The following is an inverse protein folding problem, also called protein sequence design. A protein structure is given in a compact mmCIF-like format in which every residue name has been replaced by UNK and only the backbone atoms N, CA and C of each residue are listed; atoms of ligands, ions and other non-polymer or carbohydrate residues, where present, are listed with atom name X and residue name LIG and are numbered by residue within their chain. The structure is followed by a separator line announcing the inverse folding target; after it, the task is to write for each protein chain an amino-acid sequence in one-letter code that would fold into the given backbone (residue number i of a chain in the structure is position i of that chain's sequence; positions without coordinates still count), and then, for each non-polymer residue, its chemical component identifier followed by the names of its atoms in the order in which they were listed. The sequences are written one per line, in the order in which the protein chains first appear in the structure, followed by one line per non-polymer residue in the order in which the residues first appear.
data_IF_366056016068
#
_entry.id   IF_366056016068
#
_cell.length_a   1.000
_cell.length_b   1.000
_cell.length_c   1.000
_cell.angle_alpha   90.00
_cell.angle_beta   90.00
_cell.angle_gamma   90.00
#
_symmetry.space_group_name_H-M   'P 1'
#
loop_
_entity.id
_entity.type
_entity.pdbx_description
1 polymer ?
#
# COMPACT_ATOMS: atom_id res chain seq x y z
N UNK A 1 21.72 -0.37 2.47
CA UNK A 1 21.10 -1.26 0.86
C UNK A 1 20.07 -0.02 0.37
N UNK A 2 20.66 1.01 -0.42
CA UNK A 2 19.75 1.58 -1.17
C UNK A 2 18.52 1.12 -1.29
N UNK A 3 17.45 1.54 -0.99
CA UNK A 3 16.07 1.65 -1.23
C UNK A 3 16.20 2.54 -2.43
N UNK A 4 16.33 2.51 -3.96
CA UNK A 4 16.19 3.76 -4.61
C UNK A 4 15.05 4.00 -4.79
N UNK A 5 15.08 5.81 -4.53
CA UNK A 5 14.20 6.83 -5.18
C UNK A 5 12.67 6.26 -6.04
N UNK A 6 12.39 5.37 -6.37
CA UNK A 6 11.42 4.98 -7.45
C UNK A 6 10.03 4.94 -6.88
N UNK A 7 9.76 6.25 -7.00
CA UNK A 7 8.26 7.08 -6.86
C UNK A 7 7.40 6.59 -5.85
N UNK A 8 8.01 7.25 -4.66
CA UNK A 8 6.23 7.77 -3.68
C UNK A 8 5.32 8.17 -4.41
N UNK A 9 5.60 8.36 -5.95
CA UNK A 9 4.44 9.29 -6.50
C UNK A 9 2.88 7.84 -7.27
N UNK A 10 3.31 6.97 -6.47
CA UNK A 10 2.27 5.56 -6.91
C UNK A 10 2.13 5.07 -5.54
N UNK A 11 1.64 5.62 -4.76
CA UNK A 11 0.98 5.50 -2.90
C UNK A 11 -0.49 5.92 -3.43
N UNK A 12 -1.12 4.37 -2.97
CA UNK A 12 -1.90 4.70 -3.25
C UNK A 12 -2.93 4.70 -1.64
N UNK A 13 -4.04 4.93 -1.06
CA UNK A 13 -4.67 4.11 0.22
C UNK A 13 -5.94 3.81 -0.36
N UNK A 14 -6.49 2.55 0.23
CA UNK A 14 -7.47 1.90 0.03
C UNK A 14 -7.83 0.92 1.19
N UNK A 15 -9.27 0.32 0.56
CA UNK A 15 -9.57 -1.18 1.44
C UNK A 15 -8.84 -1.79 0.41
N UNK A 16 -8.28 -2.91 1.17
CA UNK A 16 -7.43 -3.99 0.64
C UNK A 16 -8.16 -5.08 1.44
N UNK A 17 -8.82 -6.29 0.77
CA UNK A 17 -9.62 -7.33 0.87
C UNK A 17 -8.33 -8.54 0.45
N UNK A 18 -7.78 -9.64 1.36
CA UNK A 18 -6.57 -10.76 1.01
C UNK A 18 -7.36 -11.86 1.54
N UNK A 19 -7.04 -12.68 0.78
CA UNK A 19 -7.28 -14.35 1.01
C UNK A 19 -6.56 -14.37 2.63
N UNK A 20 -7.24 -15.01 3.89
CA UNK A 20 -6.65 -15.46 4.90
C UNK A 20 -5.62 -16.21 4.57
N UNK A 21 -4.59 -16.62 4.63
CA UNK A 21 -3.74 -17.91 4.95
C UNK A 21 -3.78 -18.64 5.78
N UNK A 22 -4.53 -18.80 7.09
CA UNK A 22 -5.13 -19.79 8.13
C UNK A 22 -5.90 -19.92 7.68
N UNK A 23 -7.25 -19.14 7.08
CA UNK A 23 -8.67 -19.90 6.96
C UNK A 23 -8.81 -18.83 5.27
N UNK A 24 -8.95 -19.88 4.71
CA UNK A 24 -8.77 -19.40 2.85
C UNK A 24 -10.76 -18.86 3.10
N UNK A 25 -11.44 -19.45 3.45
CA UNK A 25 -13.14 -19.33 3.64
C UNK A 25 -13.43 -17.98 4.15
N UNK A 26 -12.17 -17.34 4.90
CA UNK A 26 -12.46 -15.75 5.83
C UNK A 26 -11.23 -14.90 5.21
N UNK A 27 -12.07 -13.83 4.39
CA UNK A 27 -11.58 -12.86 3.59
C UNK A 27 -10.87 -12.03 4.80
N UNK A 28 -9.82 -11.21 4.91
CA UNK A 28 -8.97 -10.54 5.60
C UNK A 28 -9.23 -9.20 4.98
N UNK A 29 -9.93 -8.05 6.08
CA UNK A 29 -10.44 -6.84 4.95
C UNK A 29 -9.37 -6.07 6.04
N UNK A 30 -8.48 -5.34 5.15
CA UNK A 30 -7.54 -4.64 5.79
C UNK A 30 -8.07 -3.22 4.99
N UNK A 31 -8.60 -2.28 6.53
CA UNK A 31 -8.84 -1.08 5.88
C UNK A 31 -8.05 0.19 5.89
N UNK A 32 -8.44 1.05 4.82
CA UNK A 32 -7.53 2.52 5.37
C UNK A 32 -6.31 2.37 5.00
N UNK A 33 -5.48 1.15 4.43
CA UNK A 33 -3.89 0.66 3.83
C UNK A 33 -3.30 1.74 2.90
N UNK A 34 -2.26 2.35 2.86
CA UNK A 34 -1.41 2.43 2.09
C UNK A 34 -1.36 1.39 1.14
N UNK A 35 -1.06 1.62 0.09
CA UNK A 35 -1.06 -0.07 -1.70
C UNK A 35 0.01 0.78 -2.46
N UNK A 36 1.13 -0.25 -2.25
CA UNK A 36 2.12 0.04 -3.45
C UNK A 36 2.19 -1.01 -4.42
N UNK A 37 2.03 -0.66 -5.43
CA UNK A 37 1.88 -1.58 -6.65
C UNK A 37 3.35 -2.01 -6.87
N UNK A 38 3.68 -3.37 -6.21
CA UNK A 38 4.97 -3.64 -6.21
C UNK A 38 5.37 -4.76 -7.74
N UNK A 39 6.62 -5.24 -7.64
CA UNK A 39 7.00 -5.99 -8.99
C UNK A 39 5.87 -6.88 -9.28
N UNK A 40 5.80 -6.98 -10.55
CA UNK A 40 4.41 -7.82 -11.13
C UNK A 40 4.18 -9.33 -10.58
N UNK A 41 2.71 -9.26 -9.91
CA UNK A 41 2.53 -10.33 -9.00
C UNK A 41 2.38 -10.36 -7.85
N UNK A 42 3.03 -9.16 -7.08
CA UNK A 42 2.72 -8.06 -5.46
C UNK A 42 2.34 -7.03 -5.41
N UNK A 43 1.14 -6.75 -4.07
CA UNK A 43 0.75 -5.88 -3.28
C UNK A 43 1.44 -5.80 -2.61
N UNK A 44 2.02 -4.59 -2.20
CA UNK A 44 2.67 -4.05 -0.66
C UNK A 44 1.72 -3.55 -0.21
N UNK A 45 1.14 -3.49 0.87
CA UNK A 45 0.36 -3.05 1.93
C UNK A 45 0.87 -2.43 2.92
N UNK A 46 0.83 -1.39 3.25
CA UNK A 46 1.25 -0.43 4.60
C UNK A 46 0.06 0.36 5.52
N UNK A 47 0.31 -0.66 6.63
CA UNK A 47 -0.67 0.40 7.66
C UNK A 47 -0.41 1.75 7.59
N UNK A 48 0.70 2.54 7.86
CA UNK A 48 0.97 4.15 7.60
C UNK A 48 1.61 4.30 6.86
N UNK A 49 1.98 5.68 6.26
CA UNK A 49 3.18 6.46 5.99
C UNK A 49 4.57 6.86 7.03
N UNK A 50 4.54 6.03 8.14
CA UNK A 50 5.74 6.43 9.06
C UNK A 50 6.70 5.53 9.17
N UNK A 51 7.87 5.93 9.59
CA UNK A 51 8.89 5.40 9.52
C UNK A 51 9.21 3.58 10.59
N UNK A 52 7.75 3.58 11.34
CA UNK A 52 7.35 2.52 11.98
C UNK A 52 6.40 1.69 11.68
N UNK A 53 6.08 2.09 10.26
CA UNK A 53 4.67 1.36 9.52
C UNK A 53 5.04 -0.13 9.25
N UNK A 54 4.12 -1.16 10.00
CA UNK A 54 4.13 -2.67 9.32
C UNK A 54 3.77 -2.66 8.06
N UNK A 55 5.05 -3.46 7.59
CA UNK A 55 5.13 -3.32 5.65
C UNK A 55 4.72 -4.80 5.18
N UNK A 56 3.79 -5.36 4.55
CA UNK A 56 3.47 -6.94 4.49
C UNK A 56 3.06 -6.72 3.04
N UNK A 57 3.24 -7.76 2.30
CA UNK A 57 3.52 -8.21 1.11
C UNK A 57 2.41 -9.14 0.96
N UNK A 58 1.92 -8.95 -0.45
CA UNK A 58 0.78 -9.76 -0.60
C UNK A 58 0.86 -10.71 -2.12
N UNK A 59 0.97 -11.61 -2.33
CA UNK A 59 0.92 -11.77 -4.03
C UNK A 59 -0.60 -11.78 -4.56
N UNK A 60 -0.79 -10.86 -5.82
CA UNK A 60 -1.41 -10.44 -6.48
C UNK A 60 -2.98 -11.76 -6.46
N UNK A 61 -2.26 -12.84 -6.58
CA UNK A 61 -3.23 -14.27 -6.47
C UNK A 61 -4.24 -14.40 -5.31
N UNK A 62 -3.83 -13.91 -3.96
CA UNK A 62 -4.46 -13.55 -2.74
C UNK A 62 -5.19 -12.63 -2.31
N UNK A 63 -5.27 -11.58 -3.55
CA UNK A 63 -6.00 -10.17 -3.41
C UNK A 63 -7.21 -10.26 -3.89
N UNK A 64 -8.40 -10.41 -3.15
CA UNK A 64 -9.61 -10.49 -3.63
C UNK A 64 -9.57 -8.98 -4.21
N UNK A 65 -9.81 -7.70 -3.16
CA UNK A 65 -10.80 -6.46 -3.88
C UNK A 65 -9.28 -5.68 -3.28
N UNK A 66 -9.56 -4.35 -4.20
CA UNK A 66 -9.12 -3.09 -3.91
C UNK A 66 -9.63 -2.07 -3.95
N UNK A 67 -10.58 -1.59 -2.97
CA UNK A 67 -11.63 -0.65 -3.06
C UNK A 67 -11.04 0.59 -2.10
N UNK A 68 -12.34 1.79 -2.76
CA UNK A 68 -11.90 3.24 -2.16
C UNK A 68 -10.66 3.38 -2.69
N UNK A 69 -10.15 3.31 -3.51
CA UNK A 69 -8.50 3.21 -4.15
C UNK A 69 -8.46 4.96 -4.32
N UNK A 70 -8.10 5.87 -3.51
CA UNK A 70 -7.34 7.42 -3.70
C UNK A 70 -5.72 7.26 -3.64
N UNK A 71 -5.42 8.62 -4.04
CA UNK A 71 -4.16 8.76 -4.03
C UNK A 71 -3.39 9.31 -2.45
N UNK A 72 -2.85 8.41 -1.95
CA UNK A 72 -2.20 8.52 -0.86
C UNK A 72 -1.08 10.02 -0.68
N UNK A 73 -1.76 11.15 -0.70
CA UNK A 73 -0.80 12.54 -0.22
C UNK A 73 0.24 12.10 0.67
N UNK A 74 1.95 12.36 -0.23
CA UNK A 74 2.87 12.09 0.14
C UNK A 74 3.11 13.25 0.96
N UNK A 75 3.52 12.80 2.29
CA UNK A 75 4.17 13.79 3.03
C UNK A 75 5.74 14.23 2.62
N UNK A 76 5.52 15.15 1.62
CA UNK A 76 6.79 14.65 0.73
C UNK A 76 6.87 15.92 -0.55
N UNK A 77 6.33 16.83 0.22
CA UNK A 77 6.58 18.39 -1.03
C UNK A 77 6.16 19.55 0.19
N UNK A 78 7.27 19.60 0.57
CA UNK A 78 7.16 21.57 0.93
C UNK A 78 6.80 22.19 -0.20
N UNK A 79 5.95 23.06 -0.32
CA UNK A 79 5.27 24.05 -1.59
C UNK A 79 6.94 24.77 -1.86
N UNK A 80 7.19 24.11 -2.63
CA UNK A 80 8.30 25.12 -3.53
C UNK A 80 7.29 26.39 -4.14
N UNK A 81 7.58 27.17 -3.29
CA UNK A 81 6.95 28.20 -3.72
C UNK A 81 7.18 29.35 -2.12
N UNK A 82 7.98 30.32 -2.65
CA UNK A 82 8.01 31.87 -2.39
C UNK A 82 9.08 32.55 -1.84
N UNK A 83 9.87 33.51 -2.67
CA UNK A 83 10.51 34.48 -2.76
C UNK A 83 11.90 34.53 -2.11
#
# INVERSE_FOLDING_TARGET
MDITTVNDRHLYQGRVVVQDPADPSRPLELPAQVIRFGPAGWLTVVSALTEDAEIEVYPTGRVLAITDLREAATAGSPPDGGA
#
